data_IF_851057293987
#
_entry.id   IF_851057293987
#
_cell.length_a   1.000
_cell.length_b   1.000
_cell.length_c   1.000
_cell.angle_alpha   90.00
_cell.angle_beta   90.00
_cell.angle_gamma   90.00
#
_symmetry.space_group_name_H-M   'P 1'
#
loop_
_entity.id
_entity.type
_entity.pdbx_description
1 polymer ?
#
# COMPACT_ATOMS: atom_id res chain seq x y z
N UNK A 1 -4.10 10.32 10.48
CA UNK A 1 -3.49 9.44 12.01
C UNK A 1 -4.76 8.24 11.94
N UNK A 2 -4.18 7.09 10.98
CA UNK A 2 -4.92 5.84 10.89
C UNK A 2 -5.89 5.26 11.94
N UNK A 3 -5.46 5.60 12.89
CA UNK A 3 -6.57 5.44 14.11
C UNK A 3 -7.59 6.16 14.57
N UNK A 4 -7.17 7.38 14.24
CA UNK A 4 -8.11 8.80 14.34
C UNK A 4 -9.32 8.12 13.07
N UNK A 5 -9.10 7.75 12.30
CA UNK A 5 -9.84 7.54 11.35
C UNK A 5 -10.78 6.37 11.34
N UNK A 6 -9.90 5.45 12.16
CA UNK A 6 -10.95 3.65 12.52
C UNK A 6 -11.79 4.35 13.45
N UNK A 7 -11.83 5.65 14.59
CA UNK A 7 -12.67 5.42 15.39
C UNK A 7 -13.61 6.57 14.69
N UNK A 8 -13.37 7.36 13.68
CA UNK A 8 -14.61 8.63 12.97
C UNK A 8 -14.99 7.36 12.27
N UNK A 9 -14.56 6.84 11.93
CA UNK A 9 -15.59 5.74 10.60
C UNK A 9 -16.58 4.69 11.59
N UNK A 10 -16.38 4.70 12.94
CA UNK A 10 -16.88 3.46 13.85
C UNK A 10 -16.23 2.03 13.93
N UNK A 11 -15.04 1.90 13.23
CA UNK A 11 -14.67 0.61 12.73
C UNK A 11 -13.93 0.14 14.52
N UNK A 12 -14.75 -1.70 14.16
CA UNK A 12 -14.46 -2.16 15.34
C UNK A 12 -12.94 -3.17 15.85
N UNK A 13 -12.42 -3.16 14.52
CA UNK A 13 -11.58 -4.10 14.38
C UNK A 13 -10.11 -3.64 13.15
N UNK A 14 -9.15 -3.34 13.87
CA UNK A 14 -8.17 -2.60 12.94
C UNK A 14 -7.41 -3.80 12.07
N UNK A 15 -7.70 -4.90 12.75
CA UNK A 15 -6.94 -6.20 11.37
C UNK A 15 -7.66 -6.41 10.35
N UNK A 16 -9.06 -5.77 10.11
CA UNK A 16 -10.08 -5.85 8.88
C UNK A 16 -9.68 -4.61 8.37
N UNK A 17 -8.79 -3.56 8.80
CA UNK A 17 -8.12 -2.35 8.34
C UNK A 17 -7.12 -2.86 6.90
N UNK A 18 -6.71 -1.43 5.84
CA UNK A 18 -5.94 -1.82 5.12
C UNK A 18 -5.58 -0.26 4.92
N UNK A 19 -4.04 -0.21 5.56
CA UNK A 19 -3.65 0.90 4.99
C UNK A 19 -2.77 1.33 3.95
N UNK A 20 -3.38 1.80 2.77
CA UNK A 20 -2.86 2.29 1.66
C UNK A 20 -1.77 3.59 1.67
N UNK A 21 -0.63 3.13 0.84
CA UNK A 21 0.48 4.58 1.25
C UNK A 21 1.51 4.58 0.43
N UNK A 22 2.09 5.49 -0.05
CA UNK A 22 3.46 5.37 -0.88
C UNK A 22 4.69 6.13 -0.61
N UNK A 23 4.60 6.01 0.84
CA UNK A 23 6.13 6.73 1.76
C UNK A 23 5.82 5.22 2.63
N UNK A 24 7.28 5.41 3.02
CA UNK A 24 7.68 4.55 4.43
C UNK A 24 6.84 4.97 5.74
N UNK A 25 7.13 6.10 6.22
CA UNK A 25 6.26 6.70 7.09
C UNK A 25 4.37 6.10 7.17
N UNK A 26 3.91 6.39 6.29
CA UNK A 26 2.70 5.27 6.37
C UNK A 26 2.31 4.33 6.30
N UNK A 27 3.54 3.85 5.76
CA UNK A 27 3.23 2.09 6.03
C UNK A 27 3.43 1.39 7.29
N UNK A 28 4.47 2.60 7.81
CA UNK A 28 5.23 2.21 9.48
C UNK A 28 3.65 2.59 10.02
N UNK A 29 3.10 3.91 10.08
CA UNK A 29 1.80 3.74 10.70
C UNK A 29 0.62 2.39 10.97
N UNK A 30 0.54 1.90 9.68
CA UNK A 30 -0.22 0.96 9.00
C UNK A 30 -0.35 -0.37 10.16
N UNK A 31 1.47 -0.73 10.04
CA UNK A 31 2.13 -1.82 11.09
C UNK A 31 1.79 -1.56 12.21
N UNK A 32 2.16 -0.22 12.93
CA UNK A 32 1.86 0.39 14.32
C UNK A 32 0.60 0.19 15.09
N UNK A 33 -0.06 0.37 14.01
CA UNK A 33 -2.03 0.42 14.39
C UNK A 33 -2.54 -1.23 14.05
N UNK A 34 -1.84 -2.04 13.53
CA UNK A 34 -2.06 -3.26 13.52
C UNK A 34 -2.81 -3.56 12.19
N UNK A 35 -2.96 -2.90 11.36
CA UNK A 35 -3.44 -3.31 10.16
C UNK A 35 -2.91 -3.96 8.95
N UNK A 36 -3.45 -4.18 7.93
CA UNK A 36 -2.57 -4.62 6.86
C UNK A 36 -1.97 -3.22 5.83
N UNK A 37 -1.21 -3.48 4.78
CA UNK A 37 -0.57 -2.43 4.53
C UNK A 37 -0.23 -2.39 3.16
N UNK A 38 -0.30 -2.13 2.12
CA UNK A 38 -0.47 -2.10 0.68
C UNK A 38 0.75 -0.65 0.49
N UNK A 39 1.57 -1.01 -0.26
CA UNK A 39 2.76 0.40 -0.55
C UNK A 39 2.47 0.32 -1.76
N UNK A 40 2.53 0.93 -2.87
CA UNK A 40 1.92 1.85 -3.77
C UNK A 40 3.43 2.12 -4.37
N UNK A 41 3.64 1.56 -5.89
CA UNK A 41 5.25 1.52 -6.08
C UNK A 41 5.23 2.58 -7.67
N UNK A 42 4.03 3.25 -8.46
CA UNK A 42 4.01 4.25 -9.88
C UNK A 42 3.49 5.14 -9.34
N UNK A 43 1.92 5.25 -8.77
CA UNK A 43 1.05 6.29 -8.35
C UNK A 43 1.14 7.33 -7.09
N UNK A 44 2.59 7.31 -6.53
CA UNK A 44 3.06 7.99 -5.54
C UNK A 44 4.23 8.73 -5.19
N UNK A 45 4.51 9.48 -4.27
CA UNK A 45 5.84 10.14 -3.56
C UNK A 45 7.38 9.56 -4.53
N UNK A 46 7.55 8.34 -4.48
CA UNK A 46 8.42 7.66 -4.32
C UNK A 46 8.72 7.06 -5.66
N UNK A 47 7.83 6.53 -6.42
CA UNK A 47 7.65 6.61 -7.82
C UNK A 47 8.40 7.75 -8.95
N UNK A 48 7.93 8.86 -7.65
CA UNK A 48 8.28 10.24 -8.25
C UNK A 48 7.95 10.67 -9.88
N UNK A 49 6.85 9.71 -10.22
CA UNK A 49 6.27 10.23 -11.87
C UNK A 49 5.15 11.36 -11.89
N UNK A 50 5.15 12.50 -12.83
CA UNK A 50 3.57 13.34 -12.55
C UNK A 50 2.75 12.28 -13.43
N UNK A 51 1.52 12.37 -13.58
CA UNK A 51 0.87 11.36 -14.21
C UNK A 51 1.03 11.12 -15.64
N UNK A 52 1.38 12.31 -16.33
CA UNK A 52 2.05 12.80 -17.70
C UNK A 52 3.04 12.07 -17.76
N UNK A 53 4.20 11.61 -17.43
CA UNK A 53 5.58 11.01 -17.54
C UNK A 53 4.64 9.94 -17.15
N UNK A 54 4.29 9.11 -16.49
CA UNK A 54 3.52 8.10 -16.30
C UNK A 54 3.21 7.46 -17.32
N UNK A 55 2.10 7.96 -18.15
CA UNK A 55 1.09 7.63 -18.91
C UNK A 55 1.98 7.63 -20.67
N UNK A 56 2.81 8.73 -20.46
CA UNK A 56 4.18 8.83 -22.02
C UNK A 56 4.93 7.29 -21.43
N UNK A 57 5.40 7.31 -19.98
CA UNK A 57 6.90 6.18 -19.74
C UNK A 57 7.11 4.80 -21.02
N UNK A 58 7.96 4.76 -21.26
CA UNK A 58 8.52 3.12 -21.57
C UNK A 58 8.41 2.48 -20.24
N UNK A 59 8.41 1.01 -20.92
CA UNK A 59 8.79 -0.01 -19.83
C UNK A 59 9.33 -0.04 -19.10
N UNK A 60 10.55 0.40 -19.60
CA UNK A 60 11.96 0.35 -18.98
C UNK A 60 12.58 1.55 -17.71
N UNK A 61 11.68 3.01 -17.98
CA UNK A 61 11.74 3.93 -17.22
C UNK A 61 10.50 3.69 -16.32
N UNK A 62 9.25 2.90 -16.41
CA UNK A 62 8.64 2.49 -15.40
C UNK A 62 9.45 1.66 -14.33
N UNK A 63 9.76 0.74 -15.04
CA UNK A 63 10.49 -0.38 -13.99
C UNK A 63 11.41 0.11 -13.33
N UNK A 64 12.18 0.94 -13.52
CA UNK A 64 13.32 1.95 -12.85
C UNK A 64 12.74 2.92 -11.61
N UNK A 65 11.53 3.38 -12.13
CA UNK A 65 10.51 3.93 -11.33
C UNK A 65 10.66 2.77 -9.70
N UNK A 66 10.03 1.58 -10.31
CA UNK A 66 9.07 0.44 -9.28
C UNK A 66 9.83 0.17 -8.70
N UNK A 67 11.76 -0.39 -9.11
CA UNK A 67 12.98 -0.49 -8.71
C UNK A 67 12.87 0.17 -6.88
N UNK A 68 12.87 2.16 -8.22
CA UNK A 68 13.18 2.75 -6.43
C UNK A 68 12.23 2.96 -5.74
N UNK A 69 10.95 2.94 -5.87
CA UNK A 69 10.19 2.52 -5.01
C UNK A 69 10.15 1.74 -4.04
N UNK A 70 10.34 0.53 -4.61
CA UNK A 70 10.20 -0.93 -3.94
C UNK A 70 11.15 -0.57 -3.07
N UNK A 71 12.47 -0.40 -3.02
CA UNK A 71 13.62 -0.03 -2.55
C UNK A 71 13.83 0.34 -1.20
N UNK A 72 12.76 1.54 -1.37
CA UNK A 72 12.49 2.38 -0.39
C UNK A 72 11.25 1.82 0.73
N UNK A 73 10.10 1.30 0.62
CA UNK A 73 8.97 0.91 0.95
C UNK A 73 9.47 -0.36 1.54
N UNK A 74 10.15 -1.77 1.32
CA UNK A 74 10.58 -2.87 1.10
C UNK A 74 11.24 -2.39 2.98
N UNK A 75 11.62 -1.64 3.52
CA UNK A 75 12.26 -1.50 4.69
C UNK A 75 11.23 -1.42 5.54
N UNK A 76 10.09 -0.73 5.60
CA UNK A 76 8.98 -1.16 6.31
C UNK A 76 7.81 -2.38 6.04
N UNK A 77 8.58 -3.27 4.85
CA UNK A 77 7.90 -4.40 5.19
C UNK A 77 6.47 -4.56 4.74
N UNK A 78 5.65 -4.08 3.97
CA UNK A 78 4.42 -3.75 3.61
C UNK A 78 4.05 -5.13 3.21
N UNK A 79 3.04 -5.27 3.73
CA UNK A 79 2.37 -6.99 3.54
C UNK A 79 1.97 -6.96 1.84
N UNK A 80 1.73 -6.07 1.17
CA UNK A 80 1.81 -5.90 -0.43
C UNK A 80 2.54 -4.76 -1.03
N UNK A 81 2.85 -5.04 -2.17
CA UNK A 81 3.30 -3.88 -3.48
C UNK A 81 2.44 -3.94 -4.27
N UNK A 82 1.51 -2.59 -4.63
CA UNK A 82 1.35 -2.86 -6.36
C UNK A 82 1.32 -1.00 -7.03
N UNK A 83 1.50 -1.79 -8.51
CA UNK A 83 2.03 -0.08 -9.07
C UNK A 83 0.89 1.05 -8.81
N UNK A 84 -0.27 0.63 -8.91
CA UNK A 84 -1.58 1.63 -8.73
C UNK A 84 -2.56 1.26 -7.47
N UNK A 85 -3.09 1.94 -7.44
CA UNK A 85 -4.47 1.90 -6.39
C UNK A 85 -5.94 1.28 -7.43
N UNK A 86 -6.22 1.10 -8.65
CA UNK A 86 -6.19 0.35 -9.90
C UNK A 86 -6.18 -1.12 -9.01
N UNK A 87 -4.88 -1.71 -8.69
CA UNK A 87 -4.42 -3.07 -8.46
C UNK A 87 -5.12 -3.43 -7.05
N UNK A 88 -5.94 -2.32 -6.36
CA UNK A 88 -6.62 -2.54 -5.17
C UNK A 88 -7.77 -3.93 -4.87
N UNK A 89 -8.65 -3.89 -5.75
CA UNK A 89 -9.81 -4.67 -5.40
C UNK A 89 -8.93 -5.76 -5.91
N UNK A 90 -7.85 -6.77 -6.39
CA UNK A 90 -7.37 -8.09 -6.08
C UNK A 90 -6.57 -8.55 -5.09
N UNK A 91 -5.86 -7.57 -4.35
CA UNK A 91 -5.03 -7.31 -2.97
C UNK A 91 -6.27 -7.61 -2.06
N UNK A 92 -7.31 -6.72 -1.90
CA UNK A 92 -8.47 -6.63 -0.91
C UNK A 92 -9.31 -8.39 -0.68
N UNK A 93 -8.93 -8.90 -2.58
CA UNK A 93 -9.35 -10.13 -2.13
C UNK A 93 -8.92 -11.02 -1.73
N UNK A 94 -7.60 -11.03 -1.73
CA UNK A 94 -6.73 -12.38 -0.87
C UNK A 94 -6.40 -11.68 -0.07
N UNK A 95 -6.52 -10.74 0.76
CA UNK A 95 -6.59 -10.40 2.43
C UNK A 95 -8.01 -10.90 3.15
N UNK A 96 -9.05 -10.87 2.17
CA UNK A 96 -10.47 -11.55 3.19
C UNK A 96 -10.46 -13.03 2.99
N UNK A 97 -9.88 -13.87 1.95
CA UNK A 97 -9.30 -15.01 2.26
C UNK A 97 -8.27 -15.65 3.44
N UNK A 98 -7.22 -14.51 3.37
CA UNK A 98 -6.21 -14.60 4.59
C UNK A 98 -6.75 -14.33 5.62
N UNK A 99 -8.21 -13.49 6.15
CA UNK A 99 -8.84 -13.18 7.13
C UNK A 99 -9.85 -14.47 7.61
N UNK A 100 -10.40 -15.16 6.79
CA UNK A 100 -11.27 -16.13 6.92
C UNK A 100 -10.22 -17.70 7.02
N UNK A 101 -9.46 -17.58 6.77
CA UNK A 101 -7.81 -18.82 7.09
C UNK A 101 -7.49 -18.45 8.46
N UNK A 102 -8.07 -17.28 9.53
CA UNK A 102 -7.07 -17.09 10.19
C UNK A 102 -6.23 -16.32 10.40
N UNK A 103 -5.69 -15.92 9.40
CA UNK A 103 -4.23 -15.12 9.04
C UNK A 103 -4.39 -13.29 10.36
N UNK A 104 -3.37 -12.53 10.40
CA UNK A 104 -3.96 -11.84 10.64
C UNK A 104 -2.78 -10.80 10.17
N UNK A 105 -2.51 -9.22 9.70
CA UNK A 105 -1.48 -8.83 9.60
C UNK A 105 0.02 -8.91 10.74
#
# INVERSE_FOLDING_TARGET
MALKNVIELGVTDVRACVKVDDALPGIEEGHNAGMWTVGLLLSGNEAGLTLEEYQYADAQTLQVARERAQAKLQQAKPHYLIDTVADLPAVLAQIEQRLLAGERP
#
